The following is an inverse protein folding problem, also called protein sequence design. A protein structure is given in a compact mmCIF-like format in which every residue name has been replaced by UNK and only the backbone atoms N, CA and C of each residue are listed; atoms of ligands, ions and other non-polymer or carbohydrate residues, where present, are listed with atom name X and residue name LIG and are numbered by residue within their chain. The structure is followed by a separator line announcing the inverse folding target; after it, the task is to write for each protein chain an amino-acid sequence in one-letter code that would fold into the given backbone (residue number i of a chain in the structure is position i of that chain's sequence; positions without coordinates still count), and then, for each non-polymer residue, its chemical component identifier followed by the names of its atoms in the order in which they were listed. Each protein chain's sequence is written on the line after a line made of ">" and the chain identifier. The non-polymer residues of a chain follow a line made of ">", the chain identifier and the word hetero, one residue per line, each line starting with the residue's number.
data_IF_002773926234
#
_entry.id   IF_002773926234
#
_cell.length_a   1.000
_cell.length_b   1.000
_cell.length_c   1.000
_cell.angle_alpha   90.00
_cell.angle_beta   90.00
_cell.angle_gamma   90.00
#
_symmetry.space_group_name_H-M   'P 1'
#
loop_
_entity.id
_entity.type
_entity.pdbx_description
1 polymer ?
#
# COMPACT_ATOMS: atom_id res chain seq x y z
N UNK A 1 -17.35 19.70 -18.45
CA UNK A 1 -16.73 20.53 -17.24
C UNK A 1 -15.30 21.13 -18.06
N UNK A 2 -15.78 22.17 -18.63
CA UNK A 2 -14.36 23.13 -19.90
C UNK A 2 -12.77 23.79 -18.90
N UNK A 3 -13.17 23.61 -17.40
CA UNK A 3 -11.80 23.98 -16.72
C UNK A 3 -10.96 22.66 -16.49
N UNK A 4 -11.49 21.32 -16.55
CA UNK A 4 -11.22 19.98 -15.81
C UNK A 4 -9.27 19.88 -17.21
N UNK A 5 -9.77 19.92 -17.94
CA UNK A 5 -8.76 19.51 -19.27
C UNK A 5 -7.66 20.54 -18.85
N UNK A 6 -7.45 21.76 -19.34
CA UNK A 6 -6.86 22.77 -18.34
C UNK A 6 -6.04 22.85 -17.11
N UNK A 7 -6.61 22.43 -15.78
CA UNK A 7 -6.29 22.20 -14.91
C UNK A 7 -5.50 20.79 -14.86
N UNK A 8 -6.03 19.12 -15.04
CA UNK A 8 -4.87 18.17 -15.65
C UNK A 8 -3.32 18.88 -15.76
N UNK A 9 -3.75 19.53 -17.24
CA UNK A 9 -2.30 20.15 -18.03
C UNK A 9 -1.46 20.99 -16.72
N UNK A 10 -2.49 21.96 -15.75
CA UNK A 10 -1.47 23.05 -15.25
C UNK A 10 -1.00 22.03 -14.34
N UNK A 11 -1.83 21.06 -13.44
CA UNK A 11 -1.20 20.24 -12.26
C UNK A 11 0.04 19.41 -12.51
N UNK A 12 -0.33 18.76 -13.91
CA UNK A 12 1.12 18.26 -14.70
C UNK A 12 2.19 19.27 -15.11
N UNK A 13 2.17 20.38 -15.72
CA UNK A 13 3.32 20.79 -15.64
C UNK A 13 4.50 21.71 -14.35
N UNK A 14 2.65 22.05 -13.33
CA UNK A 14 3.64 22.36 -12.07
C UNK A 14 4.08 21.59 -11.22
N UNK A 15 3.54 20.39 -11.32
CA UNK A 15 4.22 19.25 -10.80
C UNK A 15 5.40 19.12 -11.17
N UNK A 16 5.71 19.10 -12.55
CA UNK A 16 7.28 18.63 -12.92
C UNK A 16 8.46 20.15 -12.96
N UNK A 17 7.71 20.77 -12.15
CA UNK A 17 8.73 21.71 -12.17
C UNK A 17 9.23 22.08 -11.07
N UNK A 18 8.02 21.69 -10.00
CA UNK A 18 8.54 22.33 -8.77
C UNK A 18 8.60 21.78 -7.67
N UNK A 19 7.97 19.71 -7.97
CA UNK A 19 7.96 18.53 -7.37
C UNK A 19 7.39 18.85 -5.76
N UNK A 20 6.41 19.62 -5.96
CA UNK A 20 5.40 20.08 -4.65
C UNK A 20 4.21 19.17 -4.71
N UNK A 21 4.32 18.66 -3.40
CA UNK A 21 2.79 17.45 -2.83
C UNK A 21 1.47 18.21 -3.43
N UNK A 22 0.84 19.26 -3.17
CA UNK A 22 0.08 20.31 -3.70
C UNK A 22 -0.93 19.85 -4.89
N UNK A 23 0.17 19.62 -5.72
CA UNK A 23 -0.29 19.29 -7.48
C UNK A 23 -0.68 17.83 -7.25
N UNK A 24 0.06 16.73 -6.67
CA UNK A 24 -0.44 15.47 -6.22
C UNK A 24 -1.89 15.34 -5.83
N UNK A 25 -2.11 15.80 -4.70
CA UNK A 25 -3.05 16.09 -4.06
C UNK A 25 -4.41 16.74 -4.84
N UNK A 26 -3.88 17.93 -5.30
CA UNK A 26 -5.38 18.30 -6.72
C UNK A 26 -5.43 17.40 -7.66
N UNK A 27 -4.49 16.80 -8.34
CA UNK A 27 -4.92 15.63 -9.33
C UNK A 27 -5.65 14.87 -8.87
N UNK A 28 -5.44 14.16 -7.48
CA UNK A 28 -6.19 13.22 -6.91
C UNK A 28 -7.34 13.35 -6.38
N UNK A 29 -7.87 15.01 -6.06
CA UNK A 29 -9.29 15.44 -6.03
C UNK A 29 -10.00 15.66 -7.44
N UNK A 30 -9.59 15.51 -8.44
CA UNK A 30 -9.63 15.77 -10.17
C UNK A 30 -10.08 14.19 -9.93
N UNK A 31 -9.60 13.27 -9.45
CA UNK A 31 -10.14 11.69 -10.02
C UNK A 31 -11.30 11.26 -9.71
N UNK A 32 -11.45 11.90 -8.19
CA UNK A 32 -12.61 11.61 -7.40
C UNK A 32 -13.93 12.51 -7.39
N UNK A 33 -13.44 13.57 -8.07
CA UNK A 33 -14.96 14.36 -8.28
C UNK A 33 -15.49 14.53 -9.72
N UNK A 34 -14.35 13.75 -10.96
CA UNK A 34 -15.08 13.87 -12.02
C UNK A 34 -14.41 12.36 -12.82
N UNK A 35 -14.67 11.18 -12.02
CA UNK A 35 -14.51 9.66 -12.94
C UNK A 35 -15.33 9.53 -14.10
N UNK A 36 -16.12 10.22 -14.22
CA UNK A 36 -16.65 9.39 -15.46
C UNK A 36 -16.62 9.72 -17.22
N UNK A 37 -16.23 8.71 -17.75
CA UNK A 37 -15.77 8.78 -19.23
C UNK A 37 -14.56 9.65 -19.59
N UNK A 38 -13.52 9.32 -17.91
CA UNK A 38 -12.43 10.26 -18.07
C UNK A 38 -10.75 8.83 -17.61
N UNK A 39 -11.25 7.78 -17.41
CA UNK A 39 -10.44 7.00 -16.99
C UNK A 39 -9.22 6.80 -18.01
N UNK A 40 -8.93 7.43 -18.91
CA UNK A 40 -7.87 7.34 -20.04
C UNK A 40 -6.82 8.79 -19.70
N UNK A 41 -7.42 9.76 -19.36
CA UNK A 41 -7.26 11.09 -18.72
C UNK A 41 -6.71 10.82 -17.55
N UNK A 42 -7.16 10.23 -17.00
CA UNK A 42 -6.95 9.94 -15.71
C UNK A 42 -5.35 9.44 -15.25
N UNK A 43 -5.53 8.13 -15.68
CA UNK A 43 -4.69 7.48 -16.09
C UNK A 43 -3.35 7.81 -16.57
N UNK A 44 -3.32 8.62 -17.80
CA UNK A 44 -2.09 9.77 -18.40
C UNK A 44 -1.42 10.68 -17.04
N UNK A 45 -2.16 10.97 -16.57
CA UNK A 45 -2.17 12.14 -15.78
C UNK A 45 -1.31 11.37 -14.40
N UNK A 46 -2.23 9.98 -13.61
CA UNK A 46 -1.31 9.40 -12.74
C UNK A 46 0.22 8.89 -13.08
N UNK A 47 0.23 8.23 -14.44
CA UNK A 47 1.48 7.70 -14.82
C UNK A 47 2.46 9.02 -15.23
N UNK A 48 1.89 10.04 -15.51
CA UNK A 48 3.27 11.12 -16.09
C UNK A 48 3.66 11.56 -14.53
N UNK A 49 2.66 12.07 -13.70
CA UNK A 49 3.24 12.33 -12.25
C UNK A 49 3.94 11.36 -11.73
N UNK A 50 3.77 9.86 -11.76
CA UNK A 50 4.38 8.83 -11.06
C UNK A 50 5.96 8.86 -11.53
N UNK A 51 6.08 9.06 -12.74
CA UNK A 51 7.40 9.26 -13.55
C UNK A 51 8.08 9.99 -13.26
N UNK A 52 7.52 11.46 -13.13
CA UNK A 52 8.05 12.49 -12.37
C UNK A 52 8.68 12.23 -10.99
N UNK A 53 7.83 11.97 -10.41
CA UNK A 53 8.00 11.58 -8.98
C UNK A 53 9.51 10.32 -8.45
N UNK A 54 9.18 9.25 -9.38
CA UNK A 54 10.53 8.55 -10.00
C UNK A 54 12.07 9.14 -10.11
N UNK A 55 12.03 10.50 -10.80
CA UNK A 55 12.81 10.96 -10.98
C UNK A 55 13.85 11.64 -9.99
N UNK A 56 13.42 11.74 -8.65
CA UNK A 56 13.48 12.52 -7.55
C UNK A 56 13.96 11.05 -6.08
N UNK A 57 12.49 9.62 -6.71
CA UNK A 57 11.98 8.94 -5.37
C UNK A 57 12.88 7.84 -5.68
N UNK A 58 14.33 8.07 -6.11
CA UNK A 58 14.76 6.92 -6.24
C UNK A 58 15.51 5.72 -5.05
N UNK A 59 15.60 6.24 -3.79
CA UNK A 59 15.95 5.55 -2.78
C UNK A 59 14.76 5.51 -1.42
N UNK A 60 15.05 4.95 -0.43
CA UNK A 60 14.72 5.41 0.84
C UNK A 60 15.21 6.34 1.95
N UNK A 61 16.11 6.83 1.22
CA UNK A 61 16.68 8.96 1.63
C UNK A 61 15.75 9.71 0.96
N UNK A 62 15.73 9.41 -0.31
CA UNK A 62 14.84 10.31 -1.11
C UNK A 62 13.27 10.63 -0.63
N UNK A 63 13.37 9.46 -0.76
CA UNK A 63 11.67 8.89 0.06
C UNK A 63 11.38 9.62 1.92
N UNK A 64 12.70 9.69 2.38
CA UNK A 64 12.54 10.38 3.43
C UNK A 64 12.54 12.29 3.65
N UNK A 65 13.31 12.53 2.64
CA UNK A 65 13.72 13.54 2.34
C UNK A 65 12.24 14.75 1.51
N UNK A 66 11.30 13.61 1.06
CA UNK A 66 10.27 13.90 0.57
C UNK A 66 8.84 13.27 1.06
N UNK A 67 8.17 13.19 2.25
CA UNK A 67 7.91 12.01 2.62
C UNK A 67 5.75 12.75 2.12
N UNK A 68 6.05 14.32 2.46
CA UNK A 68 4.52 14.73 1.76
C UNK A 68 4.13 14.52 0.41
N UNK A 69 5.03 14.55 -0.68
CA UNK A 69 5.15 13.70 -2.20
C UNK A 69 5.00 12.00 -1.96
N UNK A 70 5.43 11.86 -1.14
CA UNK A 70 5.17 10.17 -1.13
C UNK A 70 3.74 9.53 -0.70
N UNK A 71 3.35 10.68 0.11
CA UNK A 71 2.04 10.55 0.94
C UNK A 71 1.21 10.59 -0.26
N UNK A 72 1.06 11.88 -0.94
CA UNK A 72 -0.03 12.36 -1.76
C UNK A 72 0.02 11.80 -3.22
N UNK A 73 1.44 10.98 -3.22
CA UNK A 73 1.45 10.25 -4.65
C UNK A 73 0.66 8.69 -4.54
N UNK A 74 0.81 8.48 -3.20
CA UNK A 74 0.09 6.93 -3.07
C UNK A 74 -1.56 6.93 -2.75
N UNK A 75 -1.79 8.48 -2.33
CA UNK A 75 -3.25 9.10 -2.65
C UNK A 75 -3.75 9.19 -3.46
N UNK A 76 -3.16 10.01 -4.89
CA UNK A 76 -3.06 9.80 -6.06
C UNK A 76 -3.64 8.45 -6.90
N UNK A 77 -2.82 6.95 -6.49
CA UNK A 77 -2.64 6.47 -6.89
C UNK A 77 -3.98 5.24 -6.51
N UNK A 78 -4.08 5.46 -5.10
CA UNK A 78 -5.33 5.20 -4.22
C UNK A 78 -6.60 5.30 -4.95
N UNK A 79 -6.71 6.83 -4.79
CA UNK A 79 -8.02 7.41 -5.91
C UNK A 79 -8.01 6.37 -7.27
N UNK A 80 -7.32 6.30 -7.74
CA UNK A 80 -7.48 6.47 -9.03
C UNK A 80 -7.66 4.58 -9.42
N UNK A 81 -7.64 3.68 -8.50
CA UNK A 81 -7.69 2.02 -8.49
C UNK A 81 -9.36 2.42 -7.33
N UNK A 82 -9.47 2.91 -6.71
CA UNK A 82 -10.57 3.47 -6.29
C UNK A 82 -12.19 3.30 -7.14
N UNK A 83 -11.65 4.65 -8.18
CA UNK A 83 -12.82 4.98 -8.96
C UNK A 83 -12.50 4.71 -10.37
N UNK A 84 -11.09 4.70 -11.04
CA UNK A 84 -11.27 3.83 -12.60
C UNK A 84 -10.27 2.95 -12.42
N UNK A 85 -10.27 1.79 -11.87
CA UNK A 85 -9.17 0.80 -11.90
C UNK A 85 -8.48 0.59 -13.12
N UNK A 86 -8.97 -0.41 -13.89
CA UNK A 86 -9.33 -0.82 -15.07
C UNK A 86 -7.77 -0.43 -15.43
N UNK A 87 -7.14 0.68 -16.18
CA UNK A 87 -6.39 1.27 -16.88
C UNK A 87 -5.09 1.12 -15.85
N UNK A 88 -4.65 1.58 -14.69
CA UNK A 88 -4.25 1.12 -13.45
C UNK A 88 -3.69 -0.28 -13.28
N UNK A 89 -4.91 -1.03 -13.24
CA UNK A 89 -4.52 -2.29 -12.46
C UNK A 89 -4.01 -3.33 -13.84
N UNK A 90 -4.42 -3.03 -14.84
CA UNK A 90 -4.34 -3.75 -16.27
C UNK A 90 -2.60 -3.02 -16.67
N UNK A 91 -1.95 -1.79 -16.08
CA UNK A 91 -0.94 -1.58 -17.25
C UNK A 91 -0.04 -2.06 -15.99
N UNK A 92 0.88 -3.07 -16.23
CA UNK A 92 2.17 -3.66 -14.99
C UNK A 92 3.33 -2.81 -15.48
N UNK A 93 3.66 -2.16 -16.34
CA UNK A 93 4.85 -1.14 -16.50
C UNK A 93 4.60 0.25 -15.29
N UNK A 94 4.02 0.45 -15.34
CA UNK A 94 2.95 1.32 -14.44
C UNK A 94 2.65 1.12 -13.42
N UNK A 95 1.72 0.54 -12.86
CA UNK A 95 1.54 -0.26 -11.50
C UNK A 95 2.45 -0.72 -10.98
N UNK A 96 3.88 -1.66 -11.29
CA UNK A 96 4.72 -2.04 -10.60
C UNK A 96 5.73 -1.55 -9.85
N UNK A 97 6.36 -0.37 -10.90
CA UNK A 97 7.11 0.80 -9.93
C UNK A 97 6.65 1.25 -9.05
N UNK A 98 5.10 1.71 -9.21
CA UNK A 98 4.21 2.00 -8.27
C UNK A 98 4.16 1.26 -6.49
N UNK A 99 4.09 -0.06 -7.28
CA UNK A 99 4.34 -1.15 -5.86
C UNK A 99 5.95 -1.39 -5.21
N UNK A 100 6.71 -1.38 -5.85
CA UNK A 100 7.70 -1.55 -5.67
C UNK A 100 8.20 -0.12 -4.48
N UNK A 101 7.76 0.66 -5.07
CA UNK A 101 8.24 2.17 -4.10
C UNK A 101 7.16 2.13 -2.77
N UNK A 102 6.16 1.22 -2.85
CA UNK A 102 5.46 1.47 -1.91
C UNK A 102 6.04 0.43 -0.58
N UNK A 103 6.62 -0.45 -1.81
CA UNK A 103 7.51 -1.36 -0.50
C UNK A 103 8.53 -1.17 0.06
N UNK A 104 9.17 0.21 -0.42
CA UNK A 104 9.95 0.96 0.05
C UNK A 104 9.68 1.79 1.02
N UNK A 105 8.64 2.45 1.29
CA UNK A 105 7.71 3.73 1.55
C UNK A 105 7.44 2.98 2.98
N UNK A 106 6.86 1.65 2.72
CA UNK A 106 6.48 0.63 4.15
C UNK A 106 7.43 0.80 5.04
N UNK A 107 8.53 0.84 4.58
CA UNK A 107 9.89 1.21 5.72
C UNK A 107 10.13 2.44 6.12
N UNK A 108 9.27 3.73 5.77
CA UNK A 108 9.08 5.37 6.19
C UNK A 108 8.84 5.07 7.65
N UNK A 109 9.59 5.94 8.75
CA UNK A 109 9.47 6.26 9.91
C UNK A 109 8.59 7.47 9.57
N UNK A 110 7.64 8.13 8.68
CA UNK A 110 6.78 9.14 9.35
C UNK A 110 5.58 8.69 8.91
N UNK A 111 4.69 8.79 9.69
CA UNK A 111 3.18 8.37 9.97
C UNK A 111 2.55 8.48 8.78
N UNK A 112 2.48 10.09 8.39
CA UNK A 112 1.17 9.98 6.74
C UNK A 112 1.89 9.60 5.97
N UNK A 113 3.08 9.89 5.25
CA UNK A 113 3.70 9.00 4.04
C UNK A 113 3.53 7.43 4.53
N UNK A 114 3.50 6.75 5.49
CA UNK A 114 3.46 5.32 5.58
C UNK A 114 1.79 4.73 5.54
N UNK A 115 1.05 6.18 6.14
CA UNK A 115 -0.43 5.96 6.00
C UNK A 115 -0.89 5.94 4.23
N UNK A 116 -0.30 7.07 3.39
CA UNK A 116 -0.51 7.23 2.10
C UNK A 116 0.08 5.61 1.41
N UNK A 117 0.86 5.14 1.95
CA UNK A 117 1.55 4.51 1.18
C UNK A 117 0.47 2.86 1.28
N UNK A 118 0.31 2.17 2.84
CA UNK A 118 -0.45 1.21 3.14
C UNK A 118 -2.12 1.73 2.56
N UNK A 119 -2.59 3.22 2.64
CA UNK A 119 -3.74 3.06 1.90
C UNK A 119 -3.62 2.19 0.38
N UNK A 120 -2.56 3.13 -0.40
CA UNK A 120 -2.76 2.72 -1.80
C UNK A 120 -2.90 0.82 -2.05
N UNK A 121 -1.83 -0.01 -1.00
CA UNK A 121 -1.76 -0.99 -1.31
C UNK A 121 -2.66 -1.87 -0.93
N UNK A 122 -3.48 -1.06 0.24
CA UNK A 122 -4.84 -1.79 0.71
C UNK A 122 -5.97 -1.53 -0.91
N UNK A 123 -5.65 -0.64 -1.11
CA UNK A 123 -6.84 -0.52 -2.17
C UNK A 123 -6.56 -1.39 -3.69
N UNK A 124 -5.47 -1.27 -3.79
CA UNK A 124 -4.90 -2.33 -4.91
C UNK A 124 -5.21 -3.72 -4.55
N UNK A 125 -5.12 -4.17 -3.39
CA UNK A 125 -5.62 -5.84 -2.90
C UNK A 125 -7.16 -5.62 -2.90
N UNK A 126 -8.03 -4.85 -2.09
CA UNK A 126 -9.30 -4.62 -2.53
C UNK A 126 -9.68 -5.07 -3.68
N UNK A 127 -9.15 -4.12 -4.31
CA UNK A 127 -9.62 -4.70 -6.09
C UNK A 127 -9.27 -5.82 -6.44
N UNK A 128 -7.87 -6.10 -6.44
CA UNK A 128 -7.40 -8.04 -6.23
C UNK A 128 -8.04 -8.54 -5.80
N UNK A 129 -8.85 -8.59 -4.85
CA UNK A 129 -9.36 -10.01 -4.39
C UNK A 129 -11.43 -9.73 -4.61
N UNK A 130 -12.06 -9.20 -5.39
CA UNK A 130 -12.89 -8.70 -6.03
C UNK A 130 -12.90 -9.10 -7.73
N UNK A 131 -11.64 -8.77 -8.44
CA UNK A 131 -11.39 -8.58 -9.63
C UNK A 131 -9.78 -9.90 -10.08
N UNK A 132 -9.79 -9.76 -11.16
CA UNK A 132 -8.58 -10.85 -11.56
C UNK A 132 -7.21 -9.38 -11.31
N UNK A 133 -6.44 -10.60 -10.32
CA UNK A 133 -5.37 -9.88 -9.67
C UNK A 133 -4.16 -8.96 -10.58
N UNK A 134 -3.89 -8.18 -10.61
CA UNK A 134 -2.47 -7.55 -11.50
C UNK A 134 -1.58 -8.22 -11.41
N UNK A 135 -1.13 -8.42 -12.50
CA UNK A 135 0.29 -9.32 -12.62
C UNK A 135 1.23 -8.64 -11.32
N UNK A 136 1.33 -7.40 -11.44
CA UNK A 136 2.57 -6.59 -10.67
C UNK A 136 2.29 -7.18 -9.38
N UNK A 137 1.01 -6.91 -8.83
CA UNK A 137 1.15 -7.11 -7.14
C UNK A 137 1.17 -8.66 -7.17
N UNK A 138 1.04 -10.08 -8.14
CA UNK A 138 1.33 -11.15 -7.61
C UNK A 138 2.83 -11.26 -7.41
N UNK A 139 3.70 -10.26 -8.57
CA UNK A 139 4.97 -10.32 -8.48
C UNK A 139 5.70 -9.36 -7.15
N UNK A 140 5.33 -8.82 -6.34
CA UNK A 140 5.27 -8.02 -5.13
C UNK A 140 5.15 -9.13 -4.29
N UNK A 141 3.93 -9.66 -3.99
CA UNK A 141 3.11 -10.13 -2.87
C UNK A 141 4.28 -10.85 -1.69
N UNK A 142 5.61 -11.76 -1.88
CA UNK A 142 6.29 -12.39 -1.54
C UNK A 142 7.32 -11.14 -0.77
N UNK A 143 7.57 -9.88 -0.83
CA UNK A 143 8.33 -8.95 -0.13
C UNK A 143 7.12 -8.20 0.36
N UNK A 144 5.56 -7.46 -0.07
CA UNK A 144 4.41 -7.22 0.76
C UNK A 144 4.83 -8.02 1.81
N UNK A 145 4.00 -9.21 2.03
CA UNK A 145 4.04 -9.93 2.90
C UNK A 145 5.01 -10.45 3.76
N UNK A 146 6.36 -10.08 3.30
CA UNK A 146 7.32 -10.05 4.24
C UNK A 146 7.41 -8.71 5.11
N UNK A 147 7.18 -7.86 4.44
CA UNK A 147 7.27 -6.18 5.56
C UNK A 147 6.26 -6.03 6.08
N UNK A 148 4.95 -7.03 5.93
CA UNK A 148 3.62 -6.36 6.55
C UNK A 148 4.02 -7.29 7.75
N UNK A 149 4.80 -8.46 7.77
CA UNK A 149 5.45 -9.26 9.05
C UNK A 149 6.44 -9.06 9.80
N UNK A 150 7.18 -8.33 9.01
CA UNK A 150 7.97 -7.35 9.86
C UNK A 150 7.47 -6.18 10.29
N UNK A 151 6.61 -5.70 10.15
CA UNK A 151 5.73 -4.77 10.89
C UNK A 151 5.11 -4.91 12.30
N UNK A 152 4.03 -6.25 12.07
CA UNK A 152 3.61 -6.63 13.35
C UNK A 152 4.46 -7.17 14.16
N UNK A 153 6.05 -7.76 13.73
CA UNK A 153 7.07 -8.36 14.55
C UNK A 153 7.86 -7.02 15.34
N UNK A 154 7.26 -5.72 14.90
CA UNK A 154 8.33 -4.28 15.04
C UNK A 154 9.51 -3.92 14.58
N UNK A 155 10.07 -5.12 13.57
CA UNK A 155 11.05 -4.61 12.53
C UNK A 155 10.72 -3.66 11.57
N UNK A 156 9.19 -3.13 11.24
CA UNK A 156 9.45 -1.97 10.38
C UNK A 156 8.30 -1.20 11.20
N UNK A 157 8.39 -0.01 11.16
CA UNK A 157 6.54 0.78 11.61
C UNK A 157 5.63 0.26 11.51
N UNK A 158 4.14 0.44 12.44
CA UNK A 158 3.54 -0.48 12.26
C UNK A 158 2.67 0.76 13.02
N UNK A 159 2.01 1.81 12.18
CA UNK A 159 1.05 3.08 12.60
C UNK A 159 -0.34 2.34 12.42
N UNK A 160 -0.80 1.11 11.73
CA UNK A 160 -1.84 0.68 11.65
C UNK A 160 -2.23 -0.73 11.50
N UNK A 161 -2.18 -1.65 12.70
CA UNK A 161 -2.06 -2.63 12.65
C UNK A 161 -3.40 -3.37 12.48
N UNK A 162 -4.78 -2.93 12.91
CA UNK A 162 -6.00 -3.01 12.58
C UNK A 162 -6.94 -1.94 12.65
N UNK A 163 -7.74 -2.45 11.73
CA UNK A 163 -9.23 -1.04 11.24
C UNK A 163 -9.55 -1.09 9.62
N UNK A 164 -10.10 -0.47 9.48
CA UNK A 164 -11.01 -0.52 7.98
C UNK A 164 -10.16 -0.08 6.67
N UNK A 165 -9.24 0.62 6.85
CA UNK A 165 -8.56 0.85 5.63
C UNK A 165 -7.05 0.88 6.22
N UNK A 166 -6.09 0.83 5.18
CA UNK A 166 -4.47 1.03 5.36
C UNK A 166 -3.83 -0.14 6.53
N UNK A 167 -4.85 -0.88 6.95
CA UNK A 167 -4.26 -1.65 8.18
C UNK A 167 -3.71 -2.89 7.52
N UNK A 168 -2.33 -3.17 8.50
CA UNK A 168 -1.92 -4.67 8.63
C UNK A 168 -2.38 -5.60 8.14
N UNK A 169 -3.62 -5.85 9.57
CA UNK A 169 -4.87 -6.89 9.12
C UNK A 169 -5.64 -6.85 7.58
N UNK A 170 -5.90 -5.37 7.93
CA UNK A 170 -6.56 -5.81 6.54
C UNK A 170 -5.96 -5.67 5.04
N UNK A 171 -4.67 -5.69 5.08
CA UNK A 171 -4.13 -5.87 3.64
C UNK A 171 -4.12 -7.33 3.83
N UNK A 172 -3.84 -8.70 5.04
CA UNK A 172 -3.47 -9.21 4.99
C UNK A 172 -4.64 -10.19 5.00
N UNK A 173 -5.86 -9.94 5.22
CA UNK A 173 -6.94 -10.64 4.41
C UNK A 173 -7.52 -10.43 3.64
N UNK A 174 -7.14 -9.29 2.30
CA UNK A 174 -7.37 -9.07 1.44
C UNK A 174 -6.81 -10.18 0.47
N UNK A 175 -5.45 -10.25 0.75
CA UNK A 175 -4.29 -11.07 0.06
C UNK A 175 -5.01 -12.30 0.19
N UNK A 176 -5.46 -12.91 1.41
CA UNK A 176 -6.18 -14.40 1.58
C UNK A 176 -6.95 -14.51 0.59
N UNK A 177 -7.47 -13.61 0.20
CA UNK A 177 -8.87 -13.77 -0.82
C UNK A 177 -8.83 -14.03 -2.43
N UNK A 178 -7.36 -13.36 -2.73
CA UNK A 178 -6.92 -13.87 -4.05
C UNK A 178 -6.35 -15.08 -4.09
N UNK A 179 -7.23 -15.95 -5.61
CA UNK A 179 -6.62 -17.12 -5.19
C UNK A 179 -5.56 -17.35 -5.92
N UNK A 180 -5.08 -16.55 -6.77
CA UNK A 180 -3.03 -17.09 -7.26
C UNK A 180 -2.40 -16.26 -6.57
N UNK A 181 -2.82 -16.22 -5.27
CA UNK A 181 -1.54 -16.00 -3.76
C UNK A 181 -0.99 -16.98 -3.30
N UNK A 182 0.06 -17.26 -3.27
CA UNK A 182 0.10 -18.67 -2.56
C UNK A 182 0.32 -18.24 -0.87
N UNK A 183 -0.33 -17.22 -0.34
CA UNK A 183 -0.43 -16.69 0.92
C UNK A 183 -0.08 -17.82 2.02
N UNK A 184 -0.27 -18.97 2.23
CA UNK A 184 0.21 -20.19 3.20
C UNK A 184 1.61 -19.91 3.15
N UNK A 185 2.66 -20.10 1.73
CA UNK A 185 4.00 -20.28 1.44
C UNK A 185 4.72 -19.13 1.93
N UNK A 186 3.70 -17.87 1.53
CA UNK A 186 5.09 -16.60 1.83
C UNK A 186 4.77 -16.14 3.22
N UNK A 187 3.72 -16.81 4.13
CA UNK A 187 3.81 -17.20 5.35
C UNK A 187 4.69 -17.44 6.26
N UNK A 188 4.61 -18.33 5.88
CA UNK A 188 5.59 -19.49 5.98
C UNK A 188 7.26 -18.90 5.43
N UNK A 189 7.69 -18.93 4.53
CA UNK A 189 8.87 -18.34 4.11
C UNK A 189 9.06 -16.79 4.58
N UNK A 190 8.68 -16.00 5.34
CA UNK A 190 8.29 -14.62 6.00
C UNK A 190 8.46 -14.62 7.62
N UNK A 191 7.98 -15.75 8.07
CA UNK A 191 7.62 -16.04 9.59
C UNK A 191 9.26 -15.97 10.17
N UNK A 192 9.93 -15.68 10.54
CA UNK A 192 11.47 -15.65 11.82
C UNK A 192 10.96 -16.95 12.84
N UNK A 193 11.92 -17.38 13.07
CA UNK A 193 11.86 -18.80 13.87
C UNK A 193 11.44 -18.36 15.25
N UNK A 194 11.73 -17.15 15.70
CA UNK A 194 11.59 -16.33 17.05
C UNK A 194 10.08 -15.41 17.06
N UNK A 195 9.36 -15.54 16.34
CA UNK A 195 8.44 -15.16 16.35
C UNK A 195 7.56 -15.81 17.66
N UNK A 196 6.42 -14.84 18.20
CA UNK A 196 5.49 -15.83 19.31
C UNK A 196 4.31 -17.03 18.46
N UNK A 197 5.07 -17.85 18.94
CA UNK A 197 4.88 -19.45 17.72
C UNK A 197 3.41 -19.19 18.33
N UNK A 198 2.70 -19.33 19.25
CA UNK A 198 1.29 -19.65 19.28
C UNK A 198 0.34 -18.44 18.79
N UNK A 199 0.65 -17.18 18.85
CA UNK A 199 -0.11 -16.85 18.13
C UNK A 199 0.00 -16.21 16.93
N UNK A 200 1.42 -16.27 16.13
CA UNK A 200 1.65 -16.60 14.76
C UNK A 200 1.18 -17.75 13.80
N UNK A 201 0.83 -19.22 14.59
CA UNK A 201 0.48 -20.17 14.29
C UNK A 201 -1.04 -19.94 13.66
N UNK A 202 -2.04 -19.09 14.87
CA UNK A 202 -3.20 -18.98 14.75
C UNK A 202 -3.70 -17.60 13.59
N UNK A 203 -2.67 -16.70 13.23
CA UNK A 203 -3.00 -16.09 12.61
C UNK A 203 -3.07 -16.44 11.10
N UNK A 204 -2.06 -17.13 11.03
CA UNK A 204 -1.29 -17.85 9.58
C UNK A 204 -3.32 -19.14 9.64
N UNK A 205 -2.99 -19.90 10.64
CA UNK A 205 -4.72 -20.95 10.27
C UNK A 205 -5.63 -19.73 10.02
N UNK A 206 -6.32 -18.38 10.51
CA UNK A 206 -7.19 -17.64 10.51
C UNK A 206 -7.36 -17.30 8.91
N UNK A 207 -5.59 -16.99 8.59
CA UNK A 207 -5.78 -15.84 6.79
C UNK A 207 -5.97 -17.47 6.12
N UNK A 208 -5.23 -18.75 6.48
CA UNK A 208 -5.58 -19.63 5.37
C UNK A 208 -6.88 -20.52 5.10
N UNK A 209 -7.09 -20.70 6.10
CA UNK A 209 -8.82 -21.14 6.23
C UNK A 209 -9.94 -19.49 5.72
N UNK A 210 -9.17 -18.57 5.35
CA UNK A 210 -9.80 -17.25 5.11
C UNK A 210 -10.93 -17.11 5.91
N UNK A 211 -11.00 -16.88 6.94
CA UNK A 211 -11.57 -16.60 8.24
C UNK A 211 -12.54 -14.97 7.96
N UNK A 212 -13.33 -14.73 8.71
CA UNK A 212 -14.15 -13.60 8.77
C UNK A 212 -13.18 -12.48 8.75
N UNK A 213 -12.87 -11.05 8.49
CA UNK A 213 -12.00 -10.66 8.57
C UNK A 213 -11.96 -9.77 10.53
N UNK A 214 -13.02 -9.95 11.09
CA UNK A 214 -12.89 -9.89 12.27
C UNK A 214 -12.23 -10.48 13.28
N UNK A 215 -12.28 -12.20 13.03
CA UNK A 215 -11.23 -13.32 13.62
C UNK A 215 -9.99 -12.65 13.08
N UNK A 216 -9.56 -12.59 11.60
CA UNK A 216 -8.36 -11.95 11.52
C UNK A 216 -7.68 -10.99 11.91
N UNK A 217 -8.29 -10.17 12.22
CA UNK A 217 -8.00 -8.59 13.14
C UNK A 217 -7.83 -9.13 14.50
N UNK A 218 -8.40 -10.00 15.16
CA UNK A 218 -8.49 -10.61 16.32
C UNK A 218 -6.77 -11.23 16.75
N UNK A 219 -6.39 -12.13 16.00
CA UNK A 219 -5.22 -12.64 15.88
C UNK A 219 -4.07 -11.91 15.20
N UNK A 220 -4.32 -11.23 14.72
CA UNK A 220 -2.85 -10.34 14.04
C UNK A 220 -2.98 -9.41 14.90
N UNK A 221 -4.02 -8.79 15.98
CA UNK A 221 -3.47 -7.97 17.31
C UNK A 221 -2.87 -8.70 18.10
N UNK A 222 -3.65 -9.76 18.27
CA UNK A 222 -2.71 -10.77 19.34
C UNK A 222 -1.04 -11.29 19.08
N UNK A 223 -0.50 -11.40 18.00
CA UNK A 223 0.89 -11.55 17.07
C UNK A 223 1.44 -10.24 17.57
N UNK A 224 0.40 -9.02 17.28
CA UNK A 224 1.46 -7.92 17.42
C UNK A 224 1.32 -7.19 19.00
N UNK A 225 0.42 -7.87 19.90
CA UNK A 225 0.55 -7.30 21.05
C UNK A 225 2.23 -8.34 22.29
N UNK A 226 2.15 -9.41 21.48
CA UNK A 226 2.88 -10.70 21.98
C UNK A 226 4.33 -10.08 21.85
N UNK A 227 4.60 -9.91 20.60
CA UNK A 227 5.48 -8.70 20.23
C UNK A 227 6.11 -7.86 21.28
N UNK A 228 4.97 -6.79 21.08
CA UNK A 228 5.21 -5.74 22.15
C UNK A 228 5.82 -6.23 23.48
N UNK A 229 5.05 -7.50 24.31
CA UNK A 229 5.43 -7.15 25.23
C UNK A 229 6.89 -7.88 25.58
N UNK A 230 7.38 -8.62 24.98
CA UNK A 230 8.45 -9.30 24.55
C UNK A 230 9.91 -8.42 24.44
N UNK A 231 9.01 -7.37 23.75
CA UNK A 231 10.29 -5.99 23.44
C UNK A 231 10.62 -4.74 24.80
N UNK A 232 9.33 -4.67 25.05
CA UNK A 232 8.87 -3.99 26.30
C UNK A 232 9.63 -4.94 27.92
N UNK A 233 9.93 -6.11 27.80
CA UNK A 233 10.57 -6.93 28.88
C UNK A 233 12.14 -6.71 28.36
N UNK A 234 12.56 -6.51 26.97
CA UNK A 234 14.53 -6.78 26.93
C UNK A 234 14.96 -4.96 26.82
N UNK A 235 13.82 -3.94 26.57
CA UNK A 235 14.19 -2.57 27.05
C UNK A 235 14.25 -2.35 28.39
N UNK A 236 13.85 -3.10 29.63
CA UNK A 236 13.93 -2.78 31.19
C UNK A 236 14.98 -3.81 31.82
N UNK A 237 15.91 -4.57 31.05
CA UNK A 237 17.21 -5.61 31.26
C UNK A 237 18.39 -4.67 31.01
#
# INVERSE_FOLDING_TARGET
>A
TPLLDGLVVFCLTAFGVSHQSPYLYLSSICVVEYPTGRNSQFFEMTKNMSQTAFTFLTSLESLTHHPDVVEELFYLGARMIEKCPEPLASTHDVLFPLLQCALVGMRLDHVHANRGTMHFVDQVVSYASKAAAPAALIEVAPTLVSNLLQALLGALPAYCVVGERGSISGILHGLSRIPNVPLEGLLQASMPVDAPQFPAVEMCKALVAKAPRRDVEDKVHSLYAACQRKRGFVARE
#
